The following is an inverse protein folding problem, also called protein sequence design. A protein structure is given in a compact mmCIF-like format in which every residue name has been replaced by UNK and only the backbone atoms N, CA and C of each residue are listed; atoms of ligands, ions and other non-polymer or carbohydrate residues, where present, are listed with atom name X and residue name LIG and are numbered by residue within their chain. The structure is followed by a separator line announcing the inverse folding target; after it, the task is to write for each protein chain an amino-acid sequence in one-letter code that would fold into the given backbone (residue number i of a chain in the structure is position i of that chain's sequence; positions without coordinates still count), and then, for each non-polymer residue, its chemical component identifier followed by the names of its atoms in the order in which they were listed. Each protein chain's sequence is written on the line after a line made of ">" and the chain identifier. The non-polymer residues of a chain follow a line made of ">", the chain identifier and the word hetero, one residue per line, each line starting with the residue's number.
data_IF_743236037148
#
_entry.id   IF_743236037148
#
_cell.length_a   1.000
_cell.length_b   1.000
_cell.length_c   1.000
_cell.angle_alpha   90.00
_cell.angle_beta   90.00
_cell.angle_gamma   90.00
#
_symmetry.space_group_name_H-M   'P 1'
#
loop_
_entity.id
_entity.type
_entity.pdbx_description
1 polymer ?
#
# COMPACT_ATOMS: atom_id res chain seq x y z
N UNK A 1 -27.08 -6.39 -25.69
CA UNK A 1 -26.00 -6.76 -25.03
C UNK A 1 -24.77 -6.76 -26.11
N UNK A 2 -24.06 -5.27 -26.04
CA UNK A 2 -23.34 -4.99 -27.53
C UNK A 2 -22.02 -5.26 -27.39
N UNK A 3 -21.78 -6.52 -27.73
CA UNK A 3 -20.90 -7.59 -28.29
C UNK A 3 -19.43 -7.17 -28.63
N UNK A 4 -20.35 -5.93 -29.53
CA UNK A 4 -18.95 -5.50 -30.22
C UNK A 4 -18.14 -4.47 -29.78
N UNK A 5 -18.92 -3.86 -28.60
CA UNK A 5 -18.21 -2.74 -27.15
C UNK A 5 -17.14 -3.80 -26.65
N UNK A 6 -17.87 -4.91 -25.85
CA UNK A 6 -16.92 -5.99 -25.12
C UNK A 6 -16.20 -6.41 -25.46
N UNK A 7 -16.00 -6.79 -27.18
CA UNK A 7 -14.85 -7.34 -27.71
C UNK A 7 -13.86 -5.91 -27.90
N UNK A 8 -14.12 -5.43 -28.40
CA UNK A 8 -12.95 -3.83 -28.15
C UNK A 8 -12.28 -3.82 -27.33
N UNK A 9 -12.93 -3.54 -25.93
CA UNK A 9 -12.75 -2.86 -24.97
C UNK A 9 -11.69 -4.32 -23.82
N UNK A 10 -12.00 -5.49 -24.41
CA UNK A 10 -11.59 -6.76 -23.96
C UNK A 10 -9.90 -6.63 -23.70
N UNK A 11 -9.03 -5.65 -24.83
CA UNK A 11 -7.65 -5.66 -24.27
C UNK A 11 -7.11 -4.61 -23.22
N UNK A 12 -8.16 -3.75 -23.29
CA UNK A 12 -7.87 -2.65 -21.98
C UNK A 12 -8.12 -3.11 -21.09
N UNK A 13 -9.17 -3.94 -20.56
CA UNK A 13 -9.42 -4.81 -19.38
C UNK A 13 -8.45 -5.96 -19.02
N UNK A 14 -7.81 -6.32 -19.67
CA UNK A 14 -6.62 -7.38 -20.10
C UNK A 14 -5.60 -6.64 -19.22
N UNK A 15 -5.26 -5.70 -20.29
CA UNK A 15 -3.79 -4.48 -19.60
C UNK A 15 -4.24 -4.31 -18.34
N UNK A 16 -5.50 -3.72 -17.63
CA UNK A 16 -5.70 -3.25 -16.54
C UNK A 16 -5.55 -4.90 -15.44
N UNK A 17 -6.24 -5.98 -15.71
CA UNK A 17 -5.52 -7.59 -15.06
C UNK A 17 -4.22 -7.68 -14.74
N UNK A 18 -3.34 -6.73 -16.07
CA UNK A 18 -1.75 -7.12 -15.50
C UNK A 18 -1.49 -6.00 -14.85
N UNK A 19 -2.05 -4.63 -14.07
CA UNK A 19 -1.73 -4.04 -13.52
C UNK A 19 -1.61 -4.25 -12.39
N UNK A 20 -3.05 -4.92 -12.04
CA UNK A 20 -3.48 -5.50 -10.94
C UNK A 20 -2.83 -6.51 -10.37
N UNK A 21 -2.41 -7.40 -11.17
CA UNK A 21 -1.30 -8.73 -10.92
C UNK A 21 -0.31 -8.29 -10.18
N UNK A 22 0.56 -6.87 -11.12
CA UNK A 22 1.75 -6.32 -10.57
C UNK A 22 1.79 -5.66 -9.21
N UNK A 23 0.46 -5.39 -9.01
CA UNK A 23 0.96 -4.49 -7.71
C UNK A 23 0.16 -5.44 -6.88
N UNK A 24 -0.74 -6.22 -7.04
CA UNK A 24 -0.85 -7.55 -5.85
C UNK A 24 0.41 -8.38 -5.40
N UNK A 25 1.03 -8.59 -6.65
CA UNK A 25 2.43 -9.48 -6.01
C UNK A 25 3.54 -8.29 -5.35
N UNK A 26 3.50 -7.36 -6.15
CA UNK A 26 4.96 -6.21 -5.43
C UNK A 26 4.35 -5.96 -3.85
N UNK A 27 3.11 -6.04 -3.59
CA UNK A 27 2.80 -5.25 -2.38
C UNK A 27 2.34 -6.39 -1.38
N UNK A 28 2.40 -7.75 -2.17
CA UNK A 28 2.51 -8.93 -0.87
C UNK A 28 3.55 -9.11 -0.58
N UNK A 29 4.36 -9.10 -1.28
CA UNK A 29 6.07 -9.42 -1.35
C UNK A 29 6.66 -8.15 -0.14
N UNK A 30 6.59 -6.97 -0.53
CA UNK A 30 6.88 -6.02 0.73
C UNK A 30 6.27 -6.31 2.19
N UNK A 31 4.62 -6.49 1.88
CA UNK A 31 3.49 -6.65 3.17
C UNK A 31 4.04 -7.59 4.12
N UNK A 32 4.62 -8.97 3.22
CA UNK A 32 5.00 -10.07 3.99
C UNK A 32 6.35 -9.93 4.63
N UNK A 33 7.26 -9.31 3.70
CA UNK A 33 8.80 -8.98 4.49
C UNK A 33 8.45 -7.90 5.91
N UNK A 34 7.89 -7.26 5.78
CA UNK A 34 7.32 -5.96 6.72
C UNK A 34 6.36 -6.91 8.06
N UNK A 35 5.41 -7.63 7.45
CA UNK A 35 4.84 -8.54 8.56
C UNK A 35 5.67 -9.13 9.04
N UNK A 36 6.56 -10.38 8.59
CA UNK A 36 7.30 -10.68 9.52
C UNK A 36 8.30 -9.97 10.11
N UNK A 37 8.75 -9.60 9.76
CA UNK A 37 9.94 -8.56 10.68
C UNK A 37 8.75 -8.36 12.08
N UNK A 38 8.07 -7.62 11.69
CA UNK A 38 6.58 -7.25 13.01
C UNK A 38 6.29 -7.98 13.66
N UNK A 39 6.32 -9.58 13.37
CA UNK A 39 5.50 -10.30 14.10
C UNK A 39 6.51 -10.95 14.76
N UNK A 40 7.87 -11.15 14.63
CA UNK A 40 9.27 -11.51 15.30
C UNK A 40 9.53 -10.76 16.38
N UNK A 41 9.09 -9.27 16.22
CA UNK A 41 9.10 -8.49 16.91
C UNK A 41 8.04 -8.60 18.06
N UNK A 42 7.15 -8.86 18.11
CA UNK A 42 5.66 -9.21 19.09
C UNK A 42 6.09 -10.16 19.77
N UNK A 43 6.78 -11.30 19.43
CA UNK A 43 7.45 -12.19 20.10
C UNK A 43 8.57 -11.62 21.64
N UNK A 44 8.79 -11.16 21.31
CA UNK A 44 10.12 -10.10 21.98
C UNK A 44 9.34 -9.89 23.65
N UNK A 45 9.80 -10.73 24.73
CA UNK A 45 9.50 -10.32 25.95
C UNK A 45 9.83 -8.87 26.29
N UNK A 46 10.61 -8.07 26.00
CA UNK A 46 10.91 -6.83 26.00
C UNK A 46 9.40 -6.49 25.60
N UNK A 47 8.80 -5.42 26.38
CA UNK A 47 7.33 -4.85 26.70
C UNK A 47 7.56 -3.65 25.43
N UNK A 48 8.64 -2.84 25.59
CA UNK A 48 8.66 -1.53 24.15
C UNK A 48 8.76 -1.72 23.31
N UNK A 49 9.34 -2.70 22.96
CA UNK A 49 9.78 -3.91 21.43
C UNK A 49 8.48 -4.33 20.97
N UNK A 50 7.48 -5.15 22.11
CA UNK A 50 6.32 -5.78 22.02
C UNK A 50 5.27 -4.87 21.98
N UNK A 51 5.33 -3.71 22.51
CA UNK A 51 4.15 -2.76 22.11
C UNK A 51 3.91 -1.88 21.09
N UNK A 52 5.17 -1.57 20.90
CA UNK A 52 5.56 -1.15 19.48
C UNK A 52 5.17 -1.71 18.02
N UNK A 53 5.22 -3.15 18.37
CA UNK A 53 5.01 -3.89 16.88
C UNK A 53 3.61 -4.53 16.97
N UNK A 54 2.80 -4.08 18.09
CA UNK A 54 1.41 -4.23 18.41
C UNK A 54 0.98 -2.66 18.04
N UNK A 55 1.30 -1.71 18.24
CA UNK A 55 1.22 -0.44 17.66
C UNK A 55 1.28 -0.36 16.54
N UNK A 56 2.08 -0.69 14.96
CA UNK A 56 2.12 -0.89 14.27
C UNK A 56 0.73 -2.15 13.89
N UNK A 57 0.78 -3.11 13.89
CA UNK A 57 -0.35 -4.06 13.94
C UNK A 57 -1.98 -3.38 14.09
N UNK A 58 -1.86 -2.80 15.13
CA UNK A 58 -3.33 -2.22 15.04
C UNK A 58 -3.83 -1.09 14.29
N UNK A 59 -2.77 -0.32 14.37
CA UNK A 59 -2.91 1.06 13.34
C UNK A 59 -3.63 0.49 12.22
N UNK A 60 -2.33 -0.31 11.33
CA UNK A 60 -2.53 -0.88 9.93
C UNK A 60 -3.66 -1.69 9.68
N UNK A 61 -4.36 -2.38 10.40
CA UNK A 61 -5.46 -3.32 10.84
C UNK A 61 -6.81 -2.86 11.32
N UNK A 62 -6.43 -2.23 12.07
CA UNK A 62 -7.34 -1.10 12.68
C UNK A 62 -7.83 -0.26 11.92
N UNK A 63 -7.89 0.43 11.08
CA UNK A 63 -7.43 1.53 9.83
C UNK A 63 -8.08 0.88 8.85
N UNK A 64 -9.12 1.38 8.04
CA UNK A 64 -9.72 1.11 6.76
C UNK A 64 -8.82 1.09 5.79
N UNK A 65 -8.18 0.48 5.05
CA UNK A 65 -7.21 0.56 4.48
C UNK A 65 -7.36 1.70 2.86
N UNK A 66 -8.79 1.85 2.81
CA UNK A 66 -9.04 3.22 1.95
C UNK A 66 -8.91 4.84 2.15
N UNK A 67 -8.80 4.73 3.72
CA UNK A 67 -8.48 6.06 4.61
C UNK A 67 -6.73 5.85 4.60
N UNK A 68 -5.89 4.89 4.70
CA UNK A 68 -4.55 4.62 4.51
C UNK A 68 -4.26 5.89 3.40
N UNK A 69 -4.63 4.80 2.39
CA UNK A 69 -4.57 5.33 0.66
C UNK A 69 -4.89 6.64 0.63
N UNK A 70 -5.47 7.57 0.84
CA UNK A 70 -6.62 8.76 1.16
C UNK A 70 -4.84 9.74 1.94
N UNK A 71 -5.01 8.93 3.36
CA UNK A 71 -4.30 9.97 3.98
C UNK A 71 -2.52 10.05 3.17
N UNK A 72 -1.82 9.13 2.53
CA UNK A 72 -0.52 8.43 1.73
C UNK A 72 -1.02 9.95 0.58
N UNK A 73 -1.87 9.54 -0.47
CA UNK A 73 -2.02 10.50 -1.29
C UNK A 73 -2.59 12.02 -1.26
N UNK A 74 -2.95 12.38 -0.50
CA UNK A 74 -3.67 13.72 -0.24
C UNK A 74 -3.45 14.37 0.69
N UNK A 75 -3.37 13.50 1.90
CA UNK A 75 -2.62 14.17 3.19
C UNK A 75 -1.23 14.35 3.10
N UNK A 76 -0.62 13.10 2.98
CA UNK A 76 1.07 13.94 2.57
C UNK A 76 1.09 15.02 1.63
N UNK A 77 0.80 15.04 0.58
CA UNK A 77 0.78 16.02 -0.24
C UNK A 77 0.55 17.66 0.19
N UNK A 78 -0.42 17.48 1.12
CA UNK A 78 -0.22 18.81 1.79
C UNK A 78 0.95 19.28 2.53
N UNK A 79 1.90 18.34 2.62
CA UNK A 79 2.93 18.82 3.46
C UNK A 79 4.08 19.12 2.95
N UNK A 80 4.31 20.54 3.04
CA UNK A 80 5.18 21.24 2.33
C UNK A 80 6.72 21.07 2.49
N UNK A 81 7.25 20.20 3.67
CA UNK A 81 8.77 19.77 3.79
C UNK A 81 8.90 18.38 3.26
N UNK A 82 7.96 17.61 3.46
CA UNK A 82 7.52 16.72 2.62
C UNK A 82 7.83 16.83 1.54
N UNK A 83 7.29 17.81 0.52
CA UNK A 83 6.91 18.23 -1.43
C UNK A 83 7.95 18.22 -1.65
N UNK A 84 9.15 19.44 -0.87
CA UNK A 84 10.43 19.30 -1.17
C UNK A 84 11.50 18.44 -0.80
N UNK A 85 11.26 17.36 0.04
CA UNK A 85 12.08 16.53 -0.21
C UNK A 85 12.29 15.32 -1.10
N UNK A 86 13.37 14.32 -1.15
CA UNK A 86 13.78 13.37 -2.08
C UNK A 86 12.36 12.26 -1.91
N UNK A 87 11.89 11.78 -0.86
CA UNK A 87 10.66 11.11 -0.35
C UNK A 87 9.43 11.32 -1.55
N UNK A 88 9.24 12.50 -1.56
CA UNK A 88 8.14 12.89 -2.48
C UNK A 88 8.41 12.12 -3.98
N UNK A 89 9.58 12.20 -4.40
CA UNK A 89 9.72 11.53 -5.65
C UNK A 89 8.89 10.11 -5.36
N UNK A 90 9.01 9.20 -4.82
CA UNK A 90 8.55 8.14 -4.60
C UNK A 90 7.07 7.74 -4.00
N UNK A 91 6.68 8.87 -3.33
CA UNK A 91 5.54 8.86 -2.76
C UNK A 91 4.53 9.60 -4.00
N UNK A 92 4.45 10.25 -4.76
CA UNK A 92 3.58 11.20 -6.00
C UNK A 92 2.89 10.42 -6.66
N UNK A 93 3.60 9.42 -7.53
CA UNK A 93 3.03 8.75 -7.81
C UNK A 93 2.40 7.36 -7.22
N UNK A 94 1.08 6.82 -7.60
CA UNK A 94 0.38 5.88 -6.76
C UNK A 94 0.78 4.41 -7.55
N UNK A 95 1.19 4.59 -8.85
CA UNK A 95 1.56 3.60 -9.64
C UNK A 95 2.57 4.37 -10.55
N UNK A 96 3.59 4.17 -11.38
CA UNK A 96 4.33 4.41 -12.22
C UNK A 96 4.01 4.69 -13.79
#
# INVERSE_FOLDING_TARGET
>A
MDIKLMISIFPSLLSGAVITLQLLVSSMFFGLIIGLIFAILRINKNPIINKFAYGYSYFFRGTPLLVQLYLIYYGLANIEFLRNSFFWVIIKEPYW
#
